data_IF_582644242356
#
_entry.id   IF_582644242356
#
_cell.length_a   1.000
_cell.length_b   1.000
_cell.length_c   1.000
_cell.angle_alpha   90.00
_cell.angle_beta   90.00
_cell.angle_gamma   90.00
#
_symmetry.space_group_name_H-M   'P 1'
#
loop_
_entity.id
_entity.type
_entity.pdbx_description
1 polymer ?
#
# COMPACT_ATOMS: atom_id res chain seq x y z
N UNK A 1 18.98 19.89 -49.12
CA UNK A 1 19.75 19.01 -47.15
C UNK A 1 19.09 20.25 -46.45
N UNK A 2 18.33 20.01 -45.30
CA UNK A 2 18.07 21.00 -44.63
C UNK A 2 19.49 21.49 -43.62
N UNK A 3 19.93 22.66 -43.71
CA UNK A 3 20.85 23.03 -42.80
C UNK A 3 20.59 23.37 -41.18
N UNK A 4 21.24 22.61 -40.38
CA UNK A 4 20.95 22.89 -38.79
C UNK A 4 21.33 24.44 -38.35
N UNK A 5 19.74 25.26 -38.09
CA UNK A 5 20.16 26.14 -37.72
C UNK A 5 20.21 26.16 -36.14
N UNK A 6 21.16 26.34 -35.47
CA UNK A 6 21.53 26.32 -34.18
C UNK A 6 21.22 27.88 -33.18
N UNK A 7 20.27 27.26 -32.51
CA UNK A 7 19.63 28.68 -31.94
C UNK A 7 20.43 28.70 -30.41
N UNK A 8 21.70 28.64 -30.48
CA UNK A 8 22.51 28.73 -29.79
C UNK A 8 22.32 30.55 -29.14
N UNK A 9 21.41 31.06 -28.52
CA UNK A 9 21.30 31.90 -27.75
C UNK A 9 22.12 31.71 -26.21
N UNK A 10 23.29 32.20 -26.39
CA UNK A 10 23.73 32.85 -24.95
C UNK A 10 24.44 31.16 -23.89
N UNK A 11 25.46 31.65 -23.71
CA UNK A 11 26.49 30.95 -22.72
C UNK A 11 26.93 29.29 -23.55
N UNK A 12 27.91 29.35 -23.97
CA UNK A 12 28.96 28.08 -23.61
C UNK A 12 29.59 28.30 -22.58
N UNK A 13 29.74 28.60 -22.23
CA UNK A 13 30.62 28.80 -20.28
C UNK A 13 29.92 27.69 -19.12
N UNK A 14 29.90 26.52 -18.93
CA UNK A 14 29.99 25.84 -18.03
C UNK A 14 29.74 26.24 -16.88
N UNK A 15 28.36 26.75 -16.19
CA UNK A 15 28.68 27.45 -15.50
C UNK A 15 29.08 26.79 -13.75
N UNK A 16 30.24 26.66 -13.56
CA UNK A 16 30.52 25.92 -12.97
C UNK A 16 30.53 26.24 -11.20
N UNK A 17 29.85 27.52 -10.96
CA UNK A 17 29.13 27.84 -9.89
C UNK A 17 27.85 27.67 -9.63
N UNK A 18 27.28 26.79 -8.51
CA UNK A 18 26.23 26.29 -8.11
C UNK A 18 24.96 27.69 -8.06
N UNK A 19 24.00 28.30 -8.42
CA UNK A 19 23.69 29.07 -8.04
C UNK A 19 23.53 29.48 -6.65
N UNK A 20 23.64 30.70 -7.04
CA UNK A 20 23.87 32.04 -5.51
C UNK A 20 22.67 31.55 -4.07
N UNK A 21 21.50 31.13 -4.66
CA UNK A 21 20.82 31.12 -3.71
C UNK A 21 19.83 29.73 -4.13
N UNK A 22 20.46 29.17 -3.39
CA UNK A 22 20.17 27.51 -3.12
C UNK A 22 18.67 27.34 -2.30
N UNK A 23 17.93 26.28 -3.08
CA UNK A 23 16.70 25.91 -2.52
C UNK A 23 16.86 25.00 -0.95
N UNK A 24 17.45 25.80 -0.44
CA UNK A 24 17.87 24.90 1.31
C UNK A 24 16.87 24.66 1.80
N UNK A 25 15.76 25.23 2.20
CA UNK A 25 14.68 25.50 2.92
C UNK A 25 13.09 25.02 1.89
N UNK A 26 12.61 23.78 2.92
CA UNK A 26 11.56 23.87 2.48
C UNK A 26 10.64 24.83 2.49
N UNK A 27 9.45 24.46 1.33
CA UNK A 27 8.24 25.41 1.29
C UNK A 27 7.53 24.61 2.52
N UNK A 28 6.91 25.62 2.84
CA UNK A 28 5.60 25.21 4.17
C UNK A 28 4.44 25.98 3.95
N UNK A 29 3.57 25.24 2.99
CA UNK A 29 1.88 25.62 3.11
C UNK A 29 1.87 26.02 4.09
N UNK A 30 0.75 27.10 3.78
CA UNK A 30 -0.41 27.69 4.33
C UNK A 30 -1.21 25.73 5.14
N UNK A 31 -1.37 26.16 6.29
CA UNK A 31 -2.00 24.62 7.11
C UNK A 31 -3.51 24.46 6.76
N UNK A 32 -4.26 25.79 6.18
CA UNK A 32 -5.46 25.75 5.86
C UNK A 32 -5.46 25.47 4.09
N UNK A 33 -4.30 26.00 3.25
CA UNK A 33 -4.63 25.60 2.07
C UNK A 33 -4.97 24.06 1.38
N UNK A 34 -6.20 24.03 1.07
CA UNK A 34 -6.82 22.74 0.58
C UNK A 34 -6.01 22.55 -0.90
N UNK A 35 -5.70 23.38 -1.71
CA UNK A 35 -4.51 22.99 -3.03
C UNK A 35 -3.34 22.87 -3.05
N UNK A 36 -2.46 23.21 -1.48
CA UNK A 36 -1.30 22.69 -1.30
C UNK A 36 -1.38 21.25 -0.50
N UNK A 37 -2.24 21.06 0.31
CA UNK A 37 -2.67 19.87 1.16
C UNK A 37 -3.22 18.61 0.08
N UNK A 38 -3.88 19.09 -0.89
CA UNK A 38 -4.95 18.19 -2.21
C UNK A 38 -3.32 17.57 -2.96
N UNK A 39 -2.18 18.61 -3.44
CA UNK A 39 -1.12 18.24 -4.22
C UNK A 39 -0.25 17.25 -3.17
N UNK A 40 0.34 17.25 -1.89
CA UNK A 40 0.93 16.81 -1.23
C UNK A 40 0.23 15.04 -0.81
N UNK A 41 -1.13 15.23 -1.42
CA UNK A 41 -1.80 13.88 -1.39
C UNK A 41 -1.88 12.77 -2.41
N UNK A 42 -1.69 13.90 -3.88
CA UNK A 42 -1.81 12.93 -5.08
C UNK A 42 -0.30 11.62 -5.19
N UNK A 43 -0.19 11.01 -5.21
CA UNK A 43 0.42 10.00 -5.16
C UNK A 43 1.25 9.85 -6.85
N UNK A 44 2.39 9.29 -6.57
CA UNK A 44 3.20 9.28 -7.49
C UNK A 44 3.27 8.10 -7.82
N UNK A 45 3.35 7.41 -8.89
CA UNK A 45 3.01 5.89 -9.50
C UNK A 45 4.20 5.64 -10.27
N UNK A 46 4.12 4.29 -11.02
CA UNK A 46 4.66 4.10 -12.19
C UNK A 46 6.42 5.20 -12.54
N UNK A 47 6.70 5.22 -12.11
CA UNK A 47 8.03 5.95 -12.21
C UNK A 47 9.32 5.33 -11.16
N UNK A 48 10.41 5.37 -11.82
CA UNK A 48 11.83 5.35 -11.10
C UNK A 48 11.93 5.94 -9.90
N UNK A 49 12.73 5.03 -8.84
CA UNK A 49 13.23 6.04 -7.86
C UNK A 49 13.78 7.26 -8.51
N UNK A 50 14.97 7.34 -8.79
CA UNK A 50 15.09 8.56 -9.11
C UNK A 50 14.36 9.76 -9.99
N UNK A 51 13.20 9.48 -10.54
CA UNK A 51 12.26 10.53 -11.17
C UNK A 51 11.14 10.61 -9.98
N UNK A 52 10.81 9.23 -9.08
CA UNK A 52 9.93 10.04 -8.17
C UNK A 52 10.74 11.18 -7.12
N UNK A 53 11.74 11.31 -7.15
CA UNK A 53 12.34 11.97 -5.98
C UNK A 53 12.52 13.68 -6.72
N UNK A 54 12.51 13.62 -7.73
CA UNK A 54 12.26 14.65 -8.48
C UNK A 54 11.04 15.47 -8.46
N UNK A 55 10.05 14.12 -8.80
CA UNK A 55 8.81 14.86 -8.39
C UNK A 55 8.57 15.07 -6.75
N UNK A 56 8.53 14.16 -6.22
CA UNK A 56 7.95 14.24 -4.67
C UNK A 56 9.18 16.10 -4.38
N UNK A 57 10.48 15.77 -4.70
CA UNK A 57 10.85 17.48 -4.52
C UNK A 57 10.39 18.50 -4.88
N UNK A 58 9.68 18.50 -5.98
CA UNK A 58 8.86 19.36 -6.66
C UNK A 58 7.44 19.38 -5.85
N UNK A 59 6.99 18.38 -5.30
CA UNK A 59 6.24 18.78 -4.27
C UNK A 59 6.24 19.49 -3.04
N UNK A 60 7.34 18.79 -2.60
CA UNK A 60 7.86 19.62 -1.39
C UNK A 60 8.10 20.85 -1.59
N UNK A 61 8.77 21.76 -2.33
CA UNK A 61 9.12 22.91 -2.88
C UNK A 61 8.25 23.35 -3.49
N UNK A 62 6.44 23.27 -3.35
CA UNK A 62 5.71 23.87 -4.18
C UNK A 62 5.47 23.93 -5.60
N UNK A 63 6.86 23.66 -5.92
CA UNK A 63 7.13 23.67 -7.20
C UNK A 63 6.12 22.90 -8.38
N UNK A 64 5.68 21.61 -7.55
CA UNK A 64 4.78 20.76 -8.71
C UNK A 64 3.28 21.73 -9.54
N UNK A 65 3.33 21.38 -10.26
CA UNK A 65 2.41 21.79 -11.63
C UNK A 65 1.52 20.48 -11.93
N UNK A 66 0.52 20.03 -11.53
CA UNK A 66 -0.48 19.70 -12.02
C UNK A 66 -1.29 19.79 -13.28
N UNK A 67 -1.57 18.31 -14.28
CA UNK A 67 -2.12 18.82 -15.03
C UNK A 67 -3.61 18.96 -15.20
N UNK A 68 -3.71 20.17 -15.94
CA UNK A 68 -5.43 21.00 -16.12
C UNK A 68 -6.15 20.14 -16.95
N UNK A 69 -5.44 19.31 -18.00
CA UNK A 69 -5.87 18.78 -19.60
C UNK A 69 -4.81 17.85 -19.73
N UNK A 70 -5.76 16.56 -20.03
CA UNK A 70 -4.88 15.01 -20.36
C UNK A 70 -4.15 15.44 -21.52
N UNK A 71 -2.73 15.10 -21.40
CA UNK A 71 -1.16 15.36 -22.65
C UNK A 71 -1.14 14.59 -23.32
N UNK A 72 -0.74 14.21 -24.91
CA UNK A 72 -0.63 13.10 -25.57
C UNK A 72 0.68 11.89 -25.35
N UNK A 73 0.38 11.17 -25.02
CA UNK A 73 0.96 10.09 -24.99
C UNK A 73 2.20 9.62 -26.24
N UNK A 74 3.46 9.71 -26.07
CA UNK A 74 4.60 9.42 -26.56
C UNK A 74 4.18 8.36 -27.64
N UNK A 75 3.80 6.88 -26.82
CA UNK A 75 3.76 5.45 -27.05
C UNK A 75 2.79 5.42 -28.14
N UNK A 76 0.94 5.68 -27.44
CA UNK A 76 -0.04 5.58 -28.05
C UNK A 76 -0.37 6.81 -29.19
N UNK A 77 0.27 7.84 -29.05
CA UNK A 77 -0.25 8.92 -29.33
C UNK A 77 -2.03 9.70 -28.97
N UNK A 78 -2.29 9.12 -28.12
CA UNK A 78 -3.28 9.21 -27.05
C UNK A 78 -3.79 10.49 -26.13
N UNK A 79 -4.92 11.45 -25.59
CA UNK A 79 -4.23 12.44 -24.92
C UNK A 79 -5.10 11.65 -23.42
N UNK A 80 -4.07 10.36 -23.15
CA UNK A 80 -4.19 9.52 -21.78
C UNK A 80 -3.21 10.19 -20.78
N UNK A 81 -2.43 11.28 -20.65
CA UNK A 81 -1.65 11.14 -19.87
C UNK A 81 -2.51 12.29 -18.15
N UNK A 82 -2.94 11.78 -17.64
CA UNK A 82 -3.65 12.42 -16.07
C UNK A 82 -2.46 13.03 -15.30
N UNK A 83 -1.43 12.42 -15.01
CA UNK A 83 -0.41 12.84 -14.27
C UNK A 83 0.80 13.63 -14.83
N UNK A 84 0.83 14.57 -13.85
CA UNK A 84 2.13 15.77 -14.32
C UNK A 84 3.67 15.42 -14.78
N UNK A 85 4.15 15.45 -15.41
CA UNK A 85 5.67 15.23 -15.65
C UNK A 85 5.69 13.94 -16.02
N UNK A 86 4.93 12.87 -17.00
CA UNK A 86 4.80 12.18 -17.55
C UNK A 86 4.90 12.40 -18.82
N UNK A 87 5.51 11.18 -19.46
CA UNK A 87 5.64 11.10 -21.07
C UNK A 87 5.06 10.41 -21.72
N UNK A 88 4.59 9.06 -20.90
CA UNK A 88 3.88 8.20 -21.22
C UNK A 88 2.36 7.72 -20.52
N UNK A 89 1.31 7.40 -21.04
CA UNK A 89 0.51 6.40 -20.63
C UNK A 89 0.78 5.59 -19.48
N UNK A 90 0.03 5.31 -18.58
CA UNK A 90 -0.06 4.22 -17.38
C UNK A 90 -0.18 2.93 -17.83
N UNK A 91 -1.39 2.46 -18.92
CA UNK A 91 -0.85 1.36 -19.79
C UNK A 91 0.33 1.12 -20.74
N UNK A 92 0.59 2.25 -21.52
CA UNK A 92 1.74 1.99 -22.29
C UNK A 92 2.86 2.07 -21.30
N UNK A 93 3.06 2.25 -20.29
CA UNK A 93 4.24 2.13 -19.26
C UNK A 93 4.28 0.50 -18.70
N UNK A 94 2.84 0.25 -18.15
CA UNK A 94 2.62 -1.17 -17.74
C UNK A 94 2.76 -2.03 -18.89
N UNK A 95 2.56 -2.00 -20.07
CA UNK A 95 2.80 -3.01 -21.05
C UNK A 95 4.46 -3.18 -21.79
N UNK A 96 5.06 -1.49 -21.39
CA UNK A 96 6.50 -1.96 -21.92
C UNK A 96 7.51 -2.36 -20.23
N UNK A 97 7.00 -1.50 -19.25
CA UNK A 97 8.07 -2.29 -18.29
C UNK A 97 8.85 -0.96 -18.22
N UNK A 98 8.62 0.02 -18.61
CA UNK A 98 9.43 0.98 -18.71
C UNK A 98 8.66 2.55 -17.45
N UNK A 99 10.04 3.53 -16.90
CA UNK A 99 9.27 5.04 -16.49
C UNK A 99 8.41 5.87 -17.17
N UNK A 100 7.12 5.71 -16.60
CA UNK A 100 6.26 7.12 -17.02
C UNK A 100 6.86 8.43 -17.53
N UNK A 101 8.17 8.24 -16.99
CA UNK A 101 8.91 9.79 -17.05
C UNK A 101 10.15 10.07 -17.75
N UNK A 102 11.03 8.95 -17.69
CA UNK A 102 12.02 8.62 -18.25
C UNK A 102 12.31 8.10 -20.09
N UNK A 103 10.99 7.40 -19.52
CA UNK A 103 11.12 6.26 -20.26
C UNK A 103 12.21 4.87 -20.32
N UNK A 104 12.96 5.15 -19.59
CA UNK A 104 14.05 4.08 -19.25
C UNK A 104 13.74 2.99 -18.42
N UNK A 105 14.33 1.94 -18.91
CA UNK A 105 13.61 0.18 -18.54
C UNK A 105 14.38 -0.14 -17.03
N UNK A 106 15.68 0.15 -17.17
CA UNK A 106 16.57 0.01 -16.48
C UNK A 106 16.39 0.12 -14.86
N UNK A 107 15.58 1.07 -13.86
CA UNK A 107 15.59 1.39 -12.52
C UNK A 107 14.62 0.80 -12.02
N UNK A 108 13.83 0.02 -12.35
CA UNK A 108 12.77 -0.79 -11.77
C UNK A 108 10.93 0.71 -11.54
N UNK A 109 10.30 -0.19 -11.75
CA UNK A 109 8.61 1.02 -11.35
C UNK A 109 8.01 0.80 -10.63
N UNK A 110 7.69 1.59 -9.47
CA UNK A 110 6.75 1.58 -8.76
C UNK A 110 5.85 1.14 -8.88
N UNK A 111 4.90 -0.12 -8.71
CA UNK A 111 3.53 -0.36 -9.12
C UNK A 111 2.73 1.01 -8.55
N UNK A 112 1.63 0.93 -8.96
CA UNK A 112 0.27 1.96 -7.96
C UNK A 112 0.37 1.67 -6.91
N UNK A 113 -0.17 2.72 -5.67
CA UNK A 113 -0.37 1.79 -4.57
C UNK A 113 -1.77 0.99 -4.58
N UNK A 114 -2.60 0.31 -4.51
CA UNK A 114 -3.45 -0.61 -4.39
C UNK A 114 -4.59 0.47 -3.96
N UNK A 115 -5.81 0.27 -4.68
CA UNK A 115 -6.95 1.20 -3.84
C UNK A 115 -7.04 1.64 -2.44
N UNK A 116 -8.18 1.63 -1.50
CA UNK A 116 -8.10 1.79 -0.22
C UNK A 116 -9.89 0.71 -0.36
N UNK A 117 -10.06 0.78 -1.38
CA UNK A 117 -11.08 -0.68 -1.88
C UNK A 117 -10.78 -1.72 -1.85
N UNK A 118 -9.37 -1.87 -2.60
CA UNK A 118 -8.74 -2.92 -2.77
C UNK A 118 -8.24 -3.72 -1.92
N UNK A 119 -7.56 -2.68 -1.09
CA UNK A 119 -7.18 -3.09 0.59
C UNK A 119 -8.35 -3.38 1.18
N UNK A 120 -9.56 -2.92 1.57
CA UNK A 120 -10.79 -3.82 2.20
C UNK A 120 -10.92 -4.53 1.64
N UNK A 121 -11.11 -5.24 0.76
CA UNK A 121 -11.63 -6.54 0.43
C UNK A 121 -10.13 -7.55 -0.30
N UNK A 122 -9.07 -7.13 -0.07
CA UNK A 122 -7.75 -8.09 0.41
C UNK A 122 -7.79 -8.30 2.18
N UNK A 123 -8.03 -7.41 2.70
CA UNK A 123 -8.26 -7.49 4.29
C UNK A 123 -9.48 -8.47 4.36
N UNK A 124 -10.79 -8.52 3.68
CA UNK A 124 -11.43 -9.50 4.07
C UNK A 124 -10.90 -10.47 3.59
N UNK A 125 -10.37 -10.99 2.22
CA UNK A 125 -10.67 -12.33 1.97
C UNK A 125 -9.24 -13.12 2.87
N UNK A 126 -8.09 -12.20 3.28
CA UNK A 126 -7.47 -12.63 4.30
C UNK A 126 -8.20 -12.61 5.52
N UNK A 127 -9.10 -12.22 6.29
CA UNK A 127 -9.81 -12.63 7.16
C UNK A 127 -10.43 -14.06 6.84
N UNK A 128 -11.45 -14.01 5.84
CA UNK A 128 -12.32 -15.12 5.19
C UNK A 128 -10.86 -16.60 4.97
N UNK A 129 -9.57 -16.27 4.72
CA UNK A 129 -8.74 -17.62 4.69
C UNK A 129 -8.25 -17.57 5.96
N UNK A 130 -8.35 -16.68 6.88
CA UNK A 130 -8.30 -16.66 8.35
C UNK A 130 -9.07 -17.60 9.24
N UNK A 131 -9.96 -17.73 8.85
CA UNK A 131 -11.53 -18.06 9.24
C UNK A 131 -11.64 -19.68 8.81
N UNK A 132 -11.36 -20.24 7.75
CA UNK A 132 -10.91 -21.53 7.23
C UNK A 132 -9.97 -22.36 8.13
N UNK A 133 -9.03 -22.02 8.53
CA UNK A 133 -8.24 -22.15 9.62
C UNK A 133 -8.60 -22.62 10.44
N UNK A 134 -8.01 -24.23 11.42
CA UNK A 134 -8.51 -24.17 12.49
C UNK A 134 -7.16 -23.70 13.63
N UNK A 135 -8.28 -22.82 14.81
CA UNK A 135 -7.68 -22.20 15.72
C UNK A 135 -6.14 -22.78 15.63
N UNK A 136 -5.40 -23.41 16.34
CA UNK A 136 -4.02 -24.14 15.85
C UNK A 136 -3.28 -23.07 14.95
N UNK A 137 -3.89 -23.45 13.65
CA UNK A 137 -2.78 -23.10 11.90
C UNK A 137 -2.99 -21.83 12.59
N UNK A 138 -4.45 -21.05 12.82
CA UNK A 138 -4.48 -19.71 12.68
C UNK A 138 -3.34 -18.74 13.80
N UNK A 139 -3.59 -19.28 15.21
CA UNK A 139 -2.32 -19.27 16.23
C UNK A 139 -1.24 -18.91 15.53
N UNK A 140 -0.67 -20.38 14.77
CA UNK A 140 0.66 -20.42 14.38
C UNK A 140 1.09 -19.75 13.31
N UNK A 141 0.14 -18.97 12.26
CA UNK A 141 0.42 -17.97 11.08
C UNK A 141 0.32 -16.47 11.75
N UNK A 142 -0.48 -16.32 12.90
CA UNK A 142 -0.03 -14.90 13.36
C UNK A 142 1.17 -14.99 14.19
N UNK A 143 1.76 -16.03 15.14
CA UNK A 143 2.73 -16.04 15.81
C UNK A 143 4.19 -15.42 14.88
N UNK A 144 3.86 -16.28 13.47
CA UNK A 144 4.88 -16.29 12.46
C UNK A 144 4.94 -14.81 11.64
N UNK A 145 3.81 -13.88 11.53
CA UNK A 145 3.64 -12.61 11.14
C UNK A 145 4.27 -11.76 11.53
N UNK A 146 3.99 -11.86 13.40
CA UNK A 146 4.38 -10.95 14.29
C UNK A 146 6.13 -10.96 14.58
N UNK A 147 6.50 -12.62 14.07
CA UNK A 147 7.99 -12.32 14.24
C UNK A 147 8.69 -12.17 13.37
N UNK A 148 7.85 -11.41 11.98
CA UNK A 148 8.19 -11.10 10.84
C UNK A 148 8.54 -11.85 9.73
N UNK A 149 8.41 -13.61 9.99
CA UNK A 149 8.20 -14.49 8.88
C UNK A 149 7.34 -14.47 7.84
N UNK A 150 7.11 -13.39 7.07
CA UNK A 150 6.04 -13.41 6.73
C UNK A 150 5.69 -13.86 5.10
N UNK A 151 7.04 -14.68 4.44
CA UNK A 151 7.00 -15.03 3.39
C UNK A 151 6.62 -16.68 3.66
N UNK A 152 6.98 -17.35 4.75
CA UNK A 152 6.92 -18.38 5.49
C UNK A 152 5.80 -18.92 5.94
N UNK A 153 5.12 -17.69 6.50
CA UNK A 153 3.77 -17.69 7.61
C UNK A 153 2.91 -18.18 5.78
N UNK A 154 3.33 -16.90 4.57
CA UNK A 154 1.88 -17.05 3.66
C UNK A 154 2.05 -18.09 2.41
N UNK A 155 3.38 -18.84 2.52
CA UNK A 155 3.40 -20.27 1.90
C UNK A 155 2.41 -21.34 2.53
N UNK A 156 3.19 -20.83 4.29
CA UNK A 156 2.14 -22.38 5.02
C UNK A 156 0.62 -22.13 4.89
N UNK A 157 0.10 -20.63 4.87
CA UNK A 157 -0.95 -20.65 4.82
C UNK A 157 -1.81 -21.35 3.37
N UNK A 158 -1.05 -21.23 2.21
CA UNK A 158 -1.66 -21.19 1.06
C UNK A 158 -1.42 -22.77 0.66
N UNK A 159 -0.56 -23.62 1.22
CA UNK A 159 -0.28 -25.39 1.39
C UNK A 159 -1.56 -25.43 1.90
N UNK A 160 -2.52 -25.02 3.28
CA UNK A 160 -3.29 -25.49 4.20
C UNK A 160 -4.59 -25.27 3.35
N UNK A 161 -5.17 -23.97 2.66
CA UNK A 161 -5.83 -24.26 2.10
C UNK A 161 -5.71 -24.86 0.70
N UNK A 162 -5.04 -25.19 0.19
CA UNK A 162 -4.63 -26.10 -1.34
C UNK A 162 -5.05 -27.18 -0.66
N UNK A 163 -4.85 -27.81 0.74
CA UNK A 163 -5.24 -29.13 1.07
C UNK A 163 -6.74 -29.15 1.19
N UNK A 164 -7.30 -28.43 2.16
CA UNK A 164 -8.85 -28.01 2.41
C UNK A 164 -9.46 -28.32 0.65
N UNK A 165 -8.90 -27.09 0.46
CA UNK A 165 -9.83 -27.42 -1.13
C UNK A 165 -9.62 -28.74 -2.09
N UNK A 166 -8.97 -29.69 -1.65
CA UNK A 166 -8.61 -30.92 -2.72
C UNK A 166 -9.72 -31.64 -1.85
N UNK A 167 -9.92 -31.96 -0.34
CA UNK A 167 -10.54 -32.49 0.39
C UNK A 167 -12.18 -32.79 0.61
N UNK A 168 -12.54 -31.53 -0.11
CA UNK A 168 -14.16 -31.44 -0.86
C UNK A 168 -14.42 -32.01 -1.86
N UNK A 169 -13.83 -32.82 -2.60
CA UNK A 169 -13.81 -33.15 -3.62
C UNK A 169 -14.20 -35.05 -3.84
N UNK A 170 -14.31 -35.45 -2.34
CA UNK A 170 -14.94 -36.46 -2.46
C UNK A 170 -16.08 -36.57 -1.77
N UNK A 171 -17.10 -35.70 -2.18
CA UNK A 171 -18.41 -35.75 -1.38
C UNK A 171 -19.34 -36.13 -3.02
N UNK A 172 -19.22 -36.94 -3.23
CA UNK A 172 -20.40 -37.36 -4.64
C UNK A 172 -20.55 -39.11 -5.14
N UNK A 173 -21.41 -39.30 -4.15
CA UNK A 173 -22.02 -40.22 -4.82
C UNK A 173 -22.33 -41.73 -4.01
N UNK A 174 -23.10 -42.44 -3.53
CA UNK A 174 -23.57 -43.51 -3.07
C UNK A 174 -24.78 -43.42 -2.16
N UNK A 175 -25.81 -43.23 -2.85
CA UNK A 175 -27.07 -44.29 -2.87
C UNK A 175 -27.17 -45.34 -1.72
N UNK A 176 -28.36 -45.14 -1.04
CA UNK A 176 -29.78 -45.87 -1.03
C UNK A 176 -29.13 -47.29 -0.76
N UNK A 177 -29.69 -47.29 0.63
CA UNK A 177 -30.42 -48.95 0.74
C UNK A 177 -31.07 -48.83 2.33
N UNK A 178 -32.72 -48.93 2.42
CA UNK A 178 -33.42 -48.82 3.30
C UNK A 178 -33.46 -50.24 4.16
N UNK A 179 -33.61 -50.46 5.42
CA UNK A 179 -33.54 -51.83 6.25
C UNK A 179 -34.52 -50.99 7.34
N UNK A 180 -35.94 -51.78 8.16
CA UNK A 180 -36.19 -51.36 9.33
C UNK A 180 -36.09 -51.95 10.28
N UNK A 181 -36.59 -51.63 11.46
CA UNK A 181 -37.04 -51.99 12.95
C UNK A 181 -37.29 -51.05 14.13
N UNK A 182 -38.48 -51.05 14.91
CA UNK A 182 -38.12 -50.90 16.32
C UNK A 182 -39.16 -49.80 16.86
N UNK A 183 -40.26 -50.46 16.89
CA UNK A 183 -40.94 -49.58 18.24
C UNK A 183 -40.13 -49.59 19.21
N UNK A 184 -40.82 -48.17 20.02
CA UNK A 184 -42.07 -47.82 20.52
C UNK A 184 -42.46 -46.91 21.51
N UNK A 185 -43.14 -45.78 21.27
CA UNK A 185 -43.51 -44.93 22.26
C UNK A 185 -43.23 -44.49 23.54
N UNK A 186 -42.70 -43.39 24.07
CA UNK A 186 -43.51 -42.51 25.17
C UNK A 186 -43.60 -41.24 24.80
N UNK A 187 -44.50 -40.45 24.89
CA UNK A 187 -44.86 -38.91 25.04
C UNK A 187 -43.96 -38.50 26.63
N UNK A 188 -43.52 -37.13 27.25
CA UNK A 188 -44.52 -36.04 27.97
C UNK A 188 -43.96 -34.71 27.21
N UNK A 189 -44.24 -33.74 26.93
CA UNK A 189 -44.57 -32.46 26.99
C UNK A 189 -43.94 -31.70 28.37
N UNK A 190 -43.50 -30.33 28.14
CA UNK A 190 -43.06 -29.65 29.42
C UNK A 190 -41.78 -29.15 29.18
N UNK A 191 -40.94 -28.22 29.40
CA UNK A 191 -41.51 -26.71 29.39
C UNK A 191 -41.35 -25.33 29.59
N UNK A 192 -41.59 -24.67 28.99
CA UNK A 192 -40.83 -23.31 29.22
C UNK A 192 -40.13 -22.91 30.12
N UNK A 193 -38.86 -22.55 30.51
CA UNK A 193 -38.36 -21.59 31.80
C UNK A 193 -37.08 -20.40 30.91
N UNK A 194 -37.55 -19.59 30.59
CA UNK A 194 -36.85 -18.10 30.87
C UNK A 194 -35.96 -18.59 31.72
N UNK A 195 -34.88 -17.42 31.82
CA UNK A 195 -33.84 -17.18 32.97
C UNK A 195 -32.87 -15.89 31.95
N UNK A 196 -32.95 -14.91 31.99
CA UNK A 196 -32.15 -13.90 31.85
C UNK A 196 -31.29 -13.90 33.41
N UNK A 197 -30.17 -13.83 32.75
CA UNK A 197 -28.68 -13.67 33.97
C UNK A 197 -27.85 -12.11 33.18
N UNK A 198 -28.89 -10.94 33.77
CA UNK A 198 -27.52 -10.25 33.65
C UNK A 198 -26.07 -10.21 34.59
N UNK A 199 -25.46 -9.94 33.50
CA UNK A 199 -24.08 -9.76 34.00
C UNK A 199 -23.31 -8.73 34.26
N UNK A 200 -24.09 -7.48 35.55
CA UNK A 200 -23.30 -6.46 35.73
C UNK A 200 -21.43 -6.94 35.94
N UNK A 201 -20.97 -6.38 34.80
CA UNK A 201 -19.74 -5.82 35.05
C UNK A 201 -18.98 -4.44 34.96
N UNK A 202 -18.20 -4.38 35.64
CA UNK A 202 -18.04 -2.79 36.51
C UNK A 202 -16.77 -2.29 35.89
N UNK A 203 -16.93 -1.08 35.22
CA UNK A 203 -15.85 -0.41 34.58
C UNK A 203 -15.40 0.79 35.56
N UNK A 204 -14.80 0.57 36.45
CA UNK A 204 -13.81 1.39 37.56
C UNK A 204 -12.38 1.15 36.42
N UNK A 205 -12.07 2.38 35.95
CA UNK A 205 -10.67 2.71 36.07
C UNK A 205 -10.58 4.62 36.25
N UNK A 206 -10.42 4.73 37.34
CA UNK A 206 -10.28 6.35 37.77
C UNK A 206 -8.28 6.43 37.33
N UNK A 207 -8.30 7.45 36.89
CA UNK A 207 -7.19 8.35 37.01
C UNK A 207 -5.85 7.95 35.98
N UNK A 208 -5.67 8.59 35.28
CA UNK A 208 -4.42 10.17 34.95
C UNK A 208 -3.45 9.99 35.59
N UNK A 209 -2.52 9.29 35.64
CA UNK A 209 -1.21 10.18 35.89
C UNK A 209 -0.13 10.15 35.05
N UNK A 210 0.57 11.44 34.57
CA UNK A 210 1.71 11.63 33.57
C UNK A 210 3.13 11.11 34.24
N UNK A 211 4.46 10.71 33.55
CA UNK A 211 5.05 11.70 33.64
C UNK A 211 6.00 11.81 32.25
N UNK A 212 6.08 12.17 31.63
CA UNK A 212 7.70 12.86 31.04
C UNK A 212 9.18 12.21 31.17
N UNK A 213 9.54 11.79 29.94
CA UNK A 213 11.13 11.62 29.45
C UNK A 213 11.56 11.91 28.34
N UNK A 214 12.33 13.02 28.24
CA UNK A 214 12.95 13.40 27.13
C UNK A 214 13.92 13.18 27.16
N UNK A 215 14.38 12.47 25.63
CA UNK A 215 15.47 12.34 25.57
C UNK A 215 16.30 13.09 24.64
N UNK A 216 17.17 13.81 24.75
CA UNK A 216 17.93 14.94 23.77
C UNK A 216 19.16 13.86 23.64
N UNK A 217 19.48 13.14 22.95
CA UNK A 217 21.09 12.90 22.26
C UNK A 217 21.47 14.05 21.56
N UNK A 218 22.29 15.03 22.34
CA UNK A 218 23.45 15.64 21.78
C UNK A 218 24.91 15.05 21.09
N UNK A 219 24.47 15.00 19.75
CA UNK A 219 25.78 14.72 19.05
C UNK A 219 26.45 15.63 18.54
N UNK A 220 27.76 16.09 19.13
CA UNK A 220 28.61 17.08 19.02
C UNK A 220 29.62 16.82 18.03
N UNK A 221 29.73 17.47 17.20
CA UNK A 221 30.94 17.61 16.22
C UNK A 221 32.24 17.70 16.15
N UNK A 222 33.27 17.06 16.21
CA UNK A 222 34.61 16.81 16.40
C UNK A 222 35.38 17.16 14.59
N UNK A 223 35.27 18.45 14.46
CA UNK A 223 36.56 18.59 13.33
C UNK A 223 37.69 17.85 13.62
N UNK A 224 38.16 16.68 13.15
CA UNK A 224 39.31 16.39 12.95
C UNK A 224 40.16 17.33 11.95
N UNK A 225 41.25 18.24 12.26
CA UNK A 225 41.76 18.14 10.97
C UNK A 225 43.30 18.46 11.68
N UNK A 226 44.54 17.47 10.73
CA UNK A 226 45.76 17.43 10.75
C UNK A 226 45.99 16.04 9.78
N UNK A 227 46.79 15.69 9.26
CA UNK A 227 48.33 17.08 8.44
C UNK A 227 48.25 16.65 6.76
#
# INVERSE_FOLDING_TARGET
MPTKISSARGSGDKRSRAPKHQNRTAWAPNKHSTKALALAALPTYSVCPRCRDQIEWRKRMGQYKPLTVAKKCTSCLQKRITTAYHTLCMPCAKERRVCAKCAESSHGHTDAPKSQQELSREEQDEADQLDLLTERQRRTYLRRMDAGQVTEAREELAKILAKLALDESDFSSDEDSEDESGDDKNRTENGDHDEASDHDDSEDDASSSSEAEADAVKVKAEDGKSA
#
